data_IF_627497706937
#
_entry.id   IF_627497706937
#
_cell.length_a   1.000
_cell.length_b   1.000
_cell.length_c   1.000
_cell.angle_alpha   90.00
_cell.angle_beta   90.00
_cell.angle_gamma   90.00
#
_symmetry.space_group_name_H-M   'P 1'
#
loop_
_entity.id
_entity.type
_entity.pdbx_description
1 polymer ?
#
# COMPACT_ATOMS: atom_id res chain seq x y z
N UNK A 1 37.25 -10.96 8.62
CA UNK A 1 36.19 -11.36 8.07
C UNK A 1 34.89 -10.80 8.36
N UNK A 2 35.07 -9.78 7.17
CA UNK A 2 33.81 -8.48 7.27
C UNK A 2 34.43 -8.53 5.68
N UNK A 3 33.30 -7.91 4.62
CA UNK A 3 33.57 -7.37 3.64
C UNK A 3 34.12 -8.08 2.83
N UNK A 4 32.79 -8.98 2.32
CA UNK A 4 33.12 -9.83 0.92
C UNK A 4 31.67 -10.68 0.20
N UNK A 5 29.94 -10.22 0.86
CA UNK A 5 29.12 -10.42 0.28
C UNK A 5 27.87 -9.12 -0.30
N UNK A 6 28.48 -8.31 -0.59
CA UNK A 6 27.97 -7.40 -0.96
C UNK A 6 28.71 -6.94 -2.55
N UNK A 7 28.83 -8.18 -3.32
CA UNK A 7 28.93 -7.91 -5.08
C UNK A 7 28.35 -9.19 -6.02
N UNK A 8 27.98 -9.80 -5.50
CA UNK A 8 27.64 -10.56 -6.07
C UNK A 8 25.84 -10.72 -6.40
N UNK A 9 25.06 -9.40 -7.16
CA UNK A 9 24.08 -8.96 -7.77
C UNK A 9 24.26 -7.82 -8.68
N UNK A 10 25.47 -7.37 -9.00
CA UNK A 10 25.36 -6.43 -9.70
C UNK A 10 26.29 -7.18 -10.96
N UNK A 11 27.04 -8.35 -11.39
CA UNK A 11 27.79 -8.80 -12.04
C UNK A 11 27.17 -9.93 -13.08
N UNK A 12 26.28 -10.09 -13.20
CA UNK A 12 25.35 -10.86 -14.08
C UNK A 12 25.26 -10.92 -15.40
N UNK A 13 25.25 -9.12 -15.75
CA UNK A 13 24.94 -8.84 -17.04
C UNK A 13 25.91 -8.09 -17.78
N UNK A 14 27.39 -8.14 -17.53
CA UNK A 14 28.34 -7.66 -17.97
C UNK A 14 29.36 -9.02 -18.72
N UNK A 15 29.18 -9.61 -19.67
CA UNK A 15 30.26 -10.48 -20.28
C UNK A 15 31.50 -10.99 -19.74
N UNK A 16 31.63 -11.45 -19.11
CA UNK A 16 33.36 -12.22 -19.22
C UNK A 16 32.82 -13.82 -19.08
N UNK A 17 33.65 -14.67 -20.25
CA UNK A 17 33.35 -15.86 -20.51
C UNK A 17 35.02 -16.24 -19.05
N UNK A 18 34.45 -17.11 -18.31
CA UNK A 18 35.93 -17.95 -17.13
C UNK A 18 35.08 -19.41 -17.22
N UNK A 19 35.77 -20.51 -16.93
CA UNK A 19 35.83 -21.81 -17.64
C UNK A 19 35.08 -22.39 -16.26
N UNK A 20 34.22 -23.57 -16.72
CA UNK A 20 33.82 -24.56 -15.94
C UNK A 20 34.02 -25.04 -14.58
N UNK A 21 34.06 -25.44 -13.71
CA UNK A 21 33.65 -26.37 -13.12
C UNK A 21 32.52 -26.46 -12.34
N UNK A 22 32.02 -27.94 -12.86
CA UNK A 22 30.65 -28.38 -12.35
C UNK A 22 30.69 -29.10 -11.04
N UNK A 23 30.11 -28.56 -10.02
CA UNK A 23 29.56 -28.48 -8.63
C UNK A 23 28.04 -28.78 -8.92
N UNK A 24 27.52 -29.52 -8.77
CA UNK A 24 25.95 -29.40 -9.28
C UNK A 24 24.88 -28.58 -8.48
N UNK A 25 24.59 -27.17 -8.57
CA UNK A 25 23.26 -26.65 -8.06
C UNK A 25 22.11 -26.82 -8.74
N UNK A 26 21.50 -27.44 -7.58
CA UNK A 26 19.99 -27.91 -7.99
C UNK A 26 19.38 -25.97 -8.71
N UNK A 27 18.47 -26.54 -9.93
CA UNK A 27 18.12 -25.36 -10.82
C UNK A 27 17.46 -24.98 -9.80
N UNK A 28 17.63 -23.54 -9.63
CA UNK A 28 17.30 -22.29 -9.26
C UNK A 28 16.11 -22.33 -9.49
N UNK A 29 14.52 -21.91 -9.18
CA UNK A 29 13.85 -21.23 -10.29
C UNK A 29 14.26 -19.88 -11.03
N UNK A 30 13.92 -19.85 -12.26
CA UNK A 30 13.89 -18.62 -13.38
C UNK A 30 13.40 -17.59 -11.94
N UNK A 31 14.09 -16.77 -12.37
CA UNK A 31 13.78 -15.31 -12.34
C UNK A 31 11.87 -15.90 -12.84
N UNK A 32 10.87 -14.94 -12.26
CA UNK A 32 9.74 -14.38 -13.20
C UNK A 32 10.08 -13.54 -14.36
N UNK A 33 9.42 -13.98 -15.02
CA UNK A 33 9.18 -13.04 -16.49
C UNK A 33 8.68 -11.56 -16.01
N UNK A 34 9.59 -10.39 -15.92
CA UNK A 34 9.08 -8.84 -15.89
C UNK A 34 7.67 -8.74 -16.88
N UNK A 35 6.72 -8.52 -16.61
CA UNK A 35 5.84 -8.08 -18.27
C UNK A 35 5.94 -6.79 -18.57
N UNK A 36 5.43 -6.88 -19.59
CA UNK A 36 5.71 -5.33 -20.33
C UNK A 36 4.42 -4.72 -19.82
N UNK A 37 4.61 -3.68 -19.59
CA UNK A 37 3.22 -2.19 -19.27
C UNK A 37 2.65 -2.20 -20.23
N UNK A 38 1.11 -2.78 -20.43
CA UNK A 38 0.23 -3.54 -21.76
C UNK A 38 0.10 -1.82 -22.52
N UNK A 39 -0.54 -1.00 -21.52
CA UNK A 39 -0.52 -0.01 -21.16
C UNK A 39 -0.18 1.13 -21.43
N UNK A 40 1.16 1.39 -21.96
CA UNK A 40 2.13 2.57 -21.81
C UNK A 40 2.36 2.24 -23.15
N UNK A 41 2.49 3.29 -24.01
CA UNK A 41 2.63 3.45 -25.59
C UNK A 41 3.81 4.31 -26.06
N UNK A 42 4.57 4.06 -27.29
CA UNK A 42 5.15 5.38 -27.77
C UNK A 42 4.52 6.17 -28.63
N UNK A 43 4.78 7.11 -28.65
CA UNK A 43 4.31 8.18 -29.21
C UNK A 43 4.49 7.58 -30.96
N UNK A 44 2.92 8.23 -31.56
CA UNK A 44 2.46 6.99 -32.95
C UNK A 44 1.78 5.91 -33.00
N UNK A 45 1.38 5.53 -32.90
CA UNK A 45 1.14 4.33 -32.31
C UNK A 45 -0.14 3.71 -31.61
N UNK A 46 -0.91 3.07 -32.65
CA UNK A 46 -2.13 1.95 -32.19
C UNK A 46 -2.09 1.30 -31.13
N UNK A 47 -3.13 0.89 -31.18
CA UNK A 47 -3.62 -0.23 -29.93
C UNK A 47 -2.63 -1.67 -29.63
N UNK A 48 -2.50 -2.00 -30.80
CA UNK A 48 -1.70 -2.80 -31.38
C UNK A 48 -0.09 -2.72 -31.78
N UNK A 49 0.13 -1.87 -30.76
CA UNK A 49 1.66 -1.37 -31.22
C UNK A 49 2.04 -0.96 -33.02
N UNK A 50 1.34 -0.90 -34.00
CA UNK A 50 1.59 -0.48 -35.09
C UNK A 50 1.83 0.99 -35.31
N UNK A 51 2.59 1.21 -36.02
CA UNK A 51 3.17 3.08 -36.63
C UNK A 51 1.70 3.22 -36.96
N UNK A 52 1.05 4.70 -36.94
CA UNK A 52 0.15 5.27 -37.44
C UNK A 52 0.42 5.82 -38.65
N UNK A 53 -0.63 6.08 -39.55
CA UNK A 53 -0.69 7.18 -40.48
C UNK A 53 0.15 8.37 -39.99
N UNK A 54 0.64 9.00 -41.31
CA UNK A 54 0.80 10.04 -40.90
C UNK A 54 -0.47 11.22 -40.77
N UNK A 55 -0.47 12.30 -39.91
CA UNK A 55 -1.35 13.04 -39.63
C UNK A 55 -3.15 12.18 -39.15
N UNK A 56 -2.33 11.09 -38.71
CA UNK A 56 -3.99 10.74 -37.62
C UNK A 56 -3.27 11.29 -36.17
N UNK A 57 -4.40 10.84 -35.51
CA UNK A 57 -4.99 11.73 -34.51
C UNK A 57 -4.03 10.46 -33.47
N UNK A 58 -3.31 11.02 -32.46
CA UNK A 58 -2.75 9.99 -31.52
C UNK A 58 -3.35 9.34 -30.10
N UNK A 59 -4.34 8.13 -30.31
CA UNK A 59 -5.08 7.82 -29.12
C UNK A 59 -4.71 7.70 -27.74
N UNK A 60 -3.41 7.51 -27.47
CA UNK A 60 -3.06 7.22 -26.32
C UNK A 60 -2.71 8.57 -25.70
N UNK A 61 -2.02 9.60 -26.40
CA UNK A 61 -1.52 11.20 -25.82
C UNK A 61 -2.46 12.21 -26.01
N UNK A 62 -2.48 12.99 -25.29
CA UNK A 62 -3.50 14.20 -24.77
C UNK A 62 -2.43 15.46 -24.67
N UNK A 63 -2.99 16.62 -25.60
CA UNK A 63 -2.30 17.87 -25.23
C UNK A 63 -3.26 18.33 -24.17
N UNK A 64 -2.24 18.36 -23.05
CA UNK A 64 -3.33 18.98 -21.83
C UNK A 64 -3.03 21.04 -21.44
N UNK A 65 -2.21 20.82 -21.84
CA UNK A 65 -1.84 22.61 -22.10
C UNK A 65 -1.33 22.44 -23.58
N UNK A 66 -2.09 23.43 -24.34
CA UNK A 66 -2.21 24.27 -25.89
C UNK A 66 -2.80 24.83 -26.36
N UNK A 67 -2.03 25.91 -26.27
CA UNK A 67 -1.71 27.77 -26.71
C UNK A 67 -2.52 27.98 -27.97
N UNK A 68 -2.11 26.53 -28.85
CA UNK A 68 -2.76 27.05 -30.45
C UNK A 68 -4.42 27.39 -30.27
N UNK A 69 -5.12 25.88 -29.37
CA UNK A 69 -6.24 25.72 -29.47
C UNK A 69 -6.75 24.54 -28.47
N UNK A 70 -7.87 24.96 -27.88
CA UNK A 70 -8.83 24.18 -27.11
C UNK A 70 -8.52 21.98 -27.95
N UNK A 71 -8.02 21.97 -29.01
CA UNK A 71 -7.96 20.69 -29.36
C UNK A 71 -7.14 19.93 -28.30
N UNK A 72 -7.30 18.57 -28.01
CA UNK A 72 -6.70 17.81 -26.44
C UNK A 72 -5.79 16.58 -27.26
N UNK A 73 -5.82 16.21 -28.97
CA UNK A 73 -4.93 15.28 -29.31
C UNK A 73 -4.21 15.63 -30.14
N UNK A 74 -3.04 15.06 -29.98
CA UNK A 74 -1.57 15.75 -30.83
C UNK A 74 -2.23 14.44 -32.16
N UNK A 75 -1.03 15.03 -33.59
CA UNK A 75 -1.20 14.37 -34.41
C UNK A 75 0.07 13.42 -35.17
N UNK A 76 0.19 12.71 -35.63
CA UNK A 76 1.42 12.50 -36.10
C UNK A 76 2.15 13.18 -37.28
N UNK A 77 3.42 13.28 -37.69
CA UNK A 77 4.22 14.10 -37.88
C UNK A 77 4.24 13.41 -39.36
N UNK A 78 4.78 14.10 -40.86
CA UNK A 78 4.83 13.59 -42.01
C UNK A 78 5.84 13.04 -42.24
N UNK A 79 6.21 11.93 -42.40
CA UNK A 79 7.51 11.33 -42.25
C UNK A 79 8.43 11.91 -43.20
N UNK A 80 7.75 12.42 -44.43
CA UNK A 80 8.57 12.83 -46.13
C UNK A 80 8.44 13.90 -46.03
N UNK A 81 8.04 14.72 -45.39
CA UNK A 81 7.50 15.97 -45.34
C UNK A 81 8.48 17.23 -44.04
N UNK A 82 9.31 18.39 -44.28
CA UNK A 82 10.23 19.29 -42.98
C UNK A 82 9.12 19.68 -42.32
N UNK A 83 9.30 18.76 -41.30
CA UNK A 83 10.85 19.22 -40.27
C UNK A 83 11.58 17.84 -40.54
N UNK A 84 11.14 17.16 -41.45
CA UNK A 84 11.80 15.33 -41.39
C UNK A 84 12.38 15.27 -42.26
N UNK A 85 13.59 15.23 -42.79
CA UNK A 85 14.60 15.87 -41.90
C UNK A 85 14.13 17.31 -41.41
N UNK A 86 15.31 17.88 -40.41
CA UNK A 86 16.43 17.73 -40.04
C UNK A 86 16.29 16.44 -38.52
N UNK A 87 14.71 16.63 -38.27
CA UNK A 87 14.43 15.61 -37.30
C UNK A 87 14.69 14.32 -37.43
N UNK A 88 14.68 13.60 -36.18
CA UNK A 88 15.16 11.76 -36.28
C UNK A 88 13.95 11.43 -37.42
N UNK A 89 14.41 10.62 -38.02
CA UNK A 89 13.20 10.19 -38.79
C UNK A 89 12.32 9.14 -38.34
N UNK A 90 10.94 9.42 -38.50
CA UNK A 90 9.86 8.54 -37.92
C UNK A 90 9.90 6.84 -38.14
N UNK A 91 9.76 6.05 -37.58
CA UNK A 91 9.82 4.74 -37.33
C UNK A 91 11.13 4.12 -36.78
N UNK A 92 11.86 2.84 -36.84
CA UNK A 92 10.45 2.03 -36.69
C UNK A 92 9.66 1.94 -35.46
N UNK A 93 9.82 2.51 -34.46
CA UNK A 93 9.18 2.17 -33.15
C UNK A 93 8.04 3.19 -32.58
N UNK A 94 8.59 4.30 -32.93
CA UNK A 94 7.47 5.68 -32.92
C UNK A 94 7.70 6.55 -33.46
N UNK A 95 6.87 8.02 -33.99
CA UNK A 95 6.39 8.47 -34.75
C UNK A 95 6.52 10.21 -34.09
N UNK A 96 6.60 11.03 -34.62
CA UNK A 96 6.85 12.19 -33.86
C UNK A 96 5.24 13.22 -33.84
N UNK A 97 4.57 13.66 -32.86
CA UNK A 97 3.81 14.15 -32.60
C UNK A 97 3.75 15.79 -32.47
N UNK A 98 2.78 16.27 -33.36
CA UNK A 98 2.76 17.44 -33.87
C UNK A 98 0.73 18.04 -32.53
N UNK A 99 0.88 19.41 -32.83
CA UNK A 99 0.06 20.47 -32.00
C UNK A 99 -1.43 20.68 -32.49
N UNK A 100 -0.82 20.37 -34.19
CA UNK A 100 -2.06 21.38 -34.62
C UNK A 100 -2.83 20.32 -35.56
N UNK A 101 -3.96 19.95 -36.38
CA UNK A 101 -4.84 19.12 -37.10
C UNK A 101 -4.27 19.63 -38.41
N UNK A 102 -3.96 18.86 -39.61
CA UNK A 102 -3.74 18.69 -40.99
C UNK A 102 -2.54 19.77 -41.04
N UNK A 103 -1.62 20.05 -39.97
CA UNK A 103 -0.41 20.60 -40.70
C UNK A 103 0.82 19.52 -39.98
N UNK A 104 1.67 20.01 -40.30
CA UNK A 104 2.74 19.24 -40.81
C UNK A 104 3.62 19.65 -39.61
N UNK A 105 3.62 19.52 -38.13
CA UNK A 105 4.77 19.98 -36.91
C UNK A 105 4.35 21.43 -36.34
N UNK A 106 4.09 22.46 -36.68
CA UNK A 106 3.84 23.76 -36.39
C UNK A 106 3.07 24.38 -35.52
N UNK A 107 3.67 25.29 -34.68
CA UNK A 107 3.28 25.51 -33.30
C UNK A 107 3.08 27.28 -33.01
N UNK A 108 2.17 28.07 -32.11
CA UNK A 108 2.74 29.41 -31.80
C UNK A 108 3.51 28.90 -30.74
N UNK A 109 4.40 30.09 -30.39
CA UNK A 109 5.43 29.97 -28.86
C UNK A 109 4.36 30.06 -27.86
N UNK A 110 4.82 28.82 -26.91
CA UNK A 110 4.27 28.82 -25.47
C UNK A 110 4.46 27.87 -25.25
N UNK A 111 4.16 27.26 -24.09
CA UNK A 111 4.56 26.01 -23.43
C UNK A 111 3.18 24.78 -24.06
N UNK A 112 3.52 23.80 -24.26
CA UNK A 112 2.90 22.31 -24.16
C UNK A 112 3.08 21.40 -23.35
N UNK A 113 1.81 20.91 -23.26
CA UNK A 113 1.92 19.41 -22.33
C UNK A 113 1.57 18.37 -22.77
N UNK A 114 2.44 17.42 -23.16
CA UNK A 114 1.66 15.97 -23.67
C UNK A 114 1.58 15.36 -22.67
N UNK A 115 0.61 14.46 -22.23
CA UNK A 115 0.24 13.30 -21.62
C UNK A 115 0.37 12.02 -21.78
N UNK A 116 0.85 11.60 -21.39
CA UNK A 116 0.38 9.86 -21.57
C UNK A 116 -0.35 9.53 -20.02
N UNK A 117 -0.84 8.15 -20.35
CA UNK A 117 -1.58 7.15 -19.07
C UNK A 117 -0.89 5.86 -19.27
N UNK A 118 -1.03 5.24 -18.04
CA UNK A 118 -0.64 3.80 -17.83
C UNK A 118 -0.90 3.50 -16.63
N UNK A 119 -1.62 2.15 -16.71
CA UNK A 119 -2.34 1.47 -15.63
C UNK A 119 -1.36 0.70 -15.19
N UNK A 120 -1.36 0.46 -14.04
CA UNK A 120 -0.49 -0.19 -12.73
C UNK A 120 -1.34 -1.59 -12.07
N UNK A 121 -2.40 -1.46 -12.60
CA UNK A 121 -3.63 -2.21 -11.62
C UNK A 121 -2.75 -3.73 -11.96
N UNK A 122 -2.06 -4.18 -10.73
CA UNK A 122 -2.02 -5.94 -10.76
C UNK A 122 -0.56 -5.77 -11.04
N UNK A 123 0.05 -4.83 -11.03
CA UNK A 123 2.07 -4.90 -10.80
C UNK A 123 2.66 -4.30 -9.35
N UNK A 124 3.20 -5.20 -9.37
CA UNK A 124 4.33 -4.47 -7.68
C UNK A 124 4.92 -3.12 -8.52
N UNK A 125 4.63 -1.97 -7.47
CA UNK A 125 5.29 -0.72 -8.07
C UNK A 125 6.73 -0.43 -7.53
N UNK A 126 7.43 -1.23 -7.12
CA UNK A 126 8.30 -1.26 -6.57
C UNK A 126 9.75 -1.98 -7.67
N UNK A 127 9.01 -2.63 -8.48
CA UNK A 127 9.50 -3.71 -9.19
C UNK A 127 8.90 -2.66 -10.80
N UNK A 128 8.35 -1.65 -10.83
CA UNK A 128 8.12 -0.72 -12.10
C UNK A 128 9.38 -0.35 -12.29
N UNK A 129 9.69 -0.56 -13.94
CA UNK A 129 10.91 -0.54 -14.46
C UNK A 129 10.78 0.47 -15.27
N UNK A 130 11.04 1.63 -16.27
CA UNK A 130 10.97 2.50 -17.22
C UNK A 130 11.40 3.04 -17.96
N UNK A 131 12.69 2.37 -19.00
CA UNK A 131 13.39 3.32 -19.62
C UNK A 131 12.74 3.91 -20.87
N UNK A 132 13.25 5.55 -20.88
CA UNK A 132 12.44 6.38 -21.75
C UNK A 132 13.78 6.74 -22.84
N UNK A 133 13.13 6.80 -23.66
CA UNK A 133 13.85 7.81 -25.08
C UNK A 133 12.90 8.65 -25.16
N UNK A 134 13.38 9.97 -25.03
CA UNK A 134 12.35 11.12 -25.88
C UNK A 134 13.23 12.51 -26.58
N UNK A 135 12.59 12.80 -27.37
CA UNK A 135 12.99 13.74 -28.43
C UNK A 135 11.88 14.59 -28.75
N UNK A 136 12.06 16.30 -28.80
CA UNK A 136 11.61 17.26 -28.61
C UNK A 136 12.24 18.35 -29.84
N UNK A 137 11.67 19.32 -30.62
CA UNK A 137 11.55 20.56 -31.12
C UNK A 137 11.26 21.62 -30.10
N UNK A 138 12.54 22.67 -30.06
CA UNK A 138 12.57 23.49 -28.93
C UNK A 138 13.32 22.72 -27.88
N UNK A 139 12.27 23.31 -26.60
CA UNK A 139 13.22 22.72 -24.85
C UNK A 139 12.40 21.85 -24.54
N UNK A 140 12.65 20.68 -24.48
CA UNK A 140 12.16 19.86 -23.11
C UNK A 140 12.25 20.97 -21.64
N UNK A 141 11.42 20.60 -20.80
CA UNK A 141 11.49 21.63 -19.86
C UNK A 141 11.54 20.99 -18.43
N UNK A 142 10.82 20.14 -18.39
CA UNK A 142 10.42 18.24 -17.80
C UNK A 142 9.70 17.21 -18.07
N UNK A 143 9.64 16.10 -17.52
CA UNK A 143 8.66 15.39 -17.32
C UNK A 143 8.04 15.27 -16.11
N UNK A 144 6.52 14.88 -15.93
CA UNK A 144 6.51 14.77 -14.39
C UNK A 144 5.62 13.90 -14.46
N UNK A 145 6.11 12.34 -13.85
CA UNK A 145 5.63 11.40 -13.02
C UNK A 145 4.21 11.97 -11.95
N UNK A 146 2.87 11.78 -12.40
CA UNK A 146 1.87 12.10 -11.16
C UNK A 146 2.10 13.64 -10.97
N UNK A 147 2.43 14.09 -11.71
CA UNK A 147 2.29 15.78 -11.38
C UNK A 147 3.68 16.14 -10.68
N UNK A 148 4.41 15.29 -10.34
CA UNK A 148 5.70 15.23 -9.66
C UNK A 148 7.46 15.67 -10.52
N UNK A 149 8.10 16.37 -10.88
CA UNK A 149 8.88 16.76 -11.95
C UNK A 149 9.76 15.42 -11.34
N UNK A 150 9.96 14.54 -12.66
CA UNK A 150 11.20 13.76 -12.77
C UNK A 150 12.59 14.34 -12.89
N UNK A 151 13.98 13.83 -12.25
CA UNK A 151 15.22 14.19 -11.65
C UNK A 151 16.16 13.42 -12.17
N UNK A 152 17.30 13.73 -12.71
CA UNK A 152 18.36 13.15 -12.82
C UNK A 152 19.16 12.61 -11.74
N UNK A 153 19.83 11.93 -11.35
CA UNK A 153 21.34 11.48 -11.14
C UNK A 153 21.71 12.80 -9.64
N UNK A 154 21.65 13.86 -10.06
CA UNK A 154 21.76 15.33 -9.51
C UNK A 154 21.00 15.82 -9.14
N UNK A 155 19.99 15.57 -8.83
CA UNK A 155 18.71 16.30 -8.09
C UNK A 155 18.74 17.31 -9.54
N UNK A 156 18.71 17.52 -10.48
CA UNK A 156 18.67 18.26 -11.80
C UNK A 156 17.11 17.97 -12.47
N UNK A 157 16.15 19.10 -12.96
CA UNK A 157 15.03 19.03 -13.79
C UNK A 157 15.47 17.85 -15.32
N UNK A 158 14.83 17.14 -15.51
CA UNK A 158 15.26 16.38 -17.08
C UNK A 158 15.08 17.69 -17.93
N UNK A 159 16.13 18.21 -18.47
CA UNK A 159 15.58 18.55 -19.49
C UNK A 159 16.40 19.01 -21.15
N UNK A 160 15.90 18.99 -21.89
CA UNK A 160 16.38 19.20 -23.60
C UNK A 160 16.85 20.15 -24.36
N UNK A 161 17.63 20.97 -24.38
CA UNK A 161 17.77 22.11 -25.24
C UNK A 161 17.36 21.81 -26.57
N UNK A 162 17.22 23.63 -26.89
CA UNK A 162 16.53 23.60 -28.29
C UNK A 162 16.65 22.91 -29.65
N UNK A 163 17.82 22.09 -29.40
CA UNK A 163 18.39 21.25 -30.65
C UNK A 163 17.94 19.90 -30.55
N UNK A 164 17.38 19.63 -29.48
CA UNK A 164 16.82 18.13 -29.17
C UNK A 164 16.44 17.29 -30.28
N UNK A 165 15.88 17.93 -31.17
CA UNK A 165 14.80 17.02 -32.06
C UNK A 165 16.02 16.22 -33.10
N UNK A 166 17.25 16.33 -32.61
CA UNK A 166 18.30 15.68 -34.21
C UNK A 166 18.66 14.17 -33.12
N UNK A 167 17.96 13.99 -31.50
CA UNK A 167 18.80 12.96 -30.77
C UNK A 167 17.68 12.69 -29.81
N UNK A 168 18.27 11.46 -29.31
CA UNK A 168 17.44 10.93 -28.51
C UNK A 168 17.99 11.46 -26.29
N UNK A 169 17.43 11.89 -25.76
CA UNK A 169 17.41 12.17 -24.28
C UNK A 169 16.95 10.66 -23.56
N UNK A 170 18.15 10.05 -22.50
CA UNK A 170 17.25 9.01 -22.48
C UNK A 170 17.54 9.16 -20.80
N UNK A 171 16.42 8.22 -20.33
CA UNK A 171 15.94 8.36 -18.33
C UNK A 171 15.55 6.92 -17.93
N UNK A 172 15.64 6.70 -16.71
CA UNK A 172 15.35 5.54 -16.52
C UNK A 172 14.54 5.86 -15.23
N UNK A 173 13.26 5.29 -15.07
CA UNK A 173 12.97 5.44 -13.71
C UNK A 173 12.38 4.13 -13.17
N UNK A 174 13.08 4.05 -12.05
CA UNK A 174 12.86 2.65 -11.41
C UNK A 174 12.53 2.80 -9.52
N UNK A 175 11.77 2.18 -9.18
CA UNK A 175 11.11 1.99 -7.75
C UNK A 175 10.65 3.19 -7.40
N UNK A 176 10.28 4.11 -8.19
CA UNK A 176 9.86 5.50 -8.11
C UNK A 176 8.46 5.73 -7.08
N UNK A 177 8.84 6.16 -6.02
CA UNK A 177 7.69 6.59 -5.01
C UNK A 177 6.74 7.04 -5.45
N UNK A 178 6.71 8.16 -6.41
CA UNK A 178 5.84 8.48 -7.30
C UNK A 178 4.63 7.49 -7.87
N UNK A 179 5.03 6.39 -8.26
CA UNK A 179 4.61 5.91 -8.76
C UNK A 179 2.62 5.58 -7.92
N UNK A 180 1.43 5.33 -8.24
CA UNK A 180 0.12 5.15 -7.62
C UNK A 180 -0.51 3.68 -7.97
N UNK A 181 -0.79 2.89 -7.16
CA UNK A 181 -1.67 2.17 -7.73
C UNK A 181 -2.99 2.21 -8.75
N UNK A 182 -2.70 1.65 -9.83
CA UNK A 182 -3.98 1.86 -10.92
C UNK A 182 -3.36 3.11 -12.28
N UNK A 183 -4.21 4.24 -12.48
CA UNK A 183 -3.95 4.86 -13.57
C UNK A 183 -2.59 6.45 -13.33
N UNK A 184 -1.56 5.90 -13.83
CA UNK A 184 -0.47 6.52 -13.94
C UNK A 184 -0.52 7.75 -14.95
N UNK A 185 0.73 8.88 -14.70
CA UNK A 185 0.72 9.86 -15.94
C UNK A 185 1.74 10.36 -15.99
N UNK A 186 2.30 10.15 -17.22
CA UNK A 186 3.26 11.03 -17.74
C UNK A 186 3.25 11.90 -18.67
N UNK A 187 3.55 13.61 -17.87
CA UNK A 187 3.38 14.74 -18.30
C UNK A 187 4.97 15.69 -19.14
N UNK A 188 4.69 15.31 -20.31
CA UNK A 188 6.43 16.00 -21.08
C UNK A 188 6.01 17.47 -21.33
N UNK A 189 6.53 18.37 -20.64
CA UNK A 189 6.80 19.67 -20.92
C UNK A 189 7.39 20.25 -21.93
N UNK A 190 6.73 20.86 -22.97
CA UNK A 190 7.72 21.00 -24.19
C UNK A 190 7.70 23.11 -24.11
N UNK A 191 8.50 23.85 -24.31
CA UNK A 191 8.63 24.98 -24.50
C UNK A 191 8.82 25.33 -26.09
N UNK A 192 8.09 25.76 -26.97
CA UNK A 192 8.26 26.08 -28.01
C UNK A 192 8.96 27.60 -28.59
N UNK A 193 9.89 27.84 -28.30
CA UNK A 193 10.70 29.34 -28.49
C UNK A 193 10.39 30.02 -29.85
N UNK A 194 10.64 31.44 -30.16
CA UNK A 194 10.32 32.16 -31.08
C UNK A 194 9.49 33.28 -31.18
N UNK A 195 9.69 34.01 -32.37
CA UNK A 195 8.74 34.83 -32.17
C UNK A 195 7.44 34.82 -33.33
N UNK A 196 7.46 33.84 -33.97
CA UNK A 196 6.77 33.39 -34.74
C UNK A 196 6.19 31.84 -35.21
N UNK A 197 5.17 31.53 -35.92
CA UNK A 197 4.82 29.67 -36.10
C UNK A 197 6.29 28.58 -36.50
N UNK A 198 6.31 28.13 -36.13
CA UNK A 198 7.59 27.47 -36.12
C UNK A 198 7.41 25.61 -35.44
N UNK A 199 8.35 24.61 -36.15
CA UNK A 199 8.20 23.54 -35.79
C UNK A 199 8.58 23.57 -34.22
N UNK A 200 6.88 22.20 -33.65
CA UNK A 200 7.33 21.69 -32.91
C UNK A 200 6.97 20.39 -32.76
N UNK A 201 7.28 19.62 -31.84
CA UNK A 201 7.29 18.09 -32.09
C UNK A 201 7.63 17.47 -30.05
N UNK A 202 7.12 16.32 -29.84
CA UNK A 202 7.70 15.44 -29.06
C UNK A 202 7.38 13.90 -29.77
N UNK A 203 8.55 13.38 -29.55
CA UNK A 203 8.69 11.93 -30.18
C UNK A 203 9.04 11.31 -28.53
N UNK A 204 8.87 9.86 -28.14
CA UNK A 204 8.93 9.13 -26.96
C UNK A 204 8.76 7.96 -27.27
N UNK A 205 9.90 7.18 -27.11
CA UNK A 205 10.16 5.40 -26.88
C UNK A 205 10.01 5.16 -25.66
N UNK A 206 9.57 4.17 -25.11
CA UNK A 206 9.30 3.28 -24.15
C UNK A 206 10.01 1.57 -24.17
N UNK A 207 10.95 1.20 -23.18
CA UNK A 207 11.32 0.34 -23.09
C UNK A 207 10.62 -0.26 -21.36
N UNK A 208 9.66 -0.83 -21.09
CA UNK A 208 9.01 -0.48 -19.73
C UNK A 208 8.32 -2.58 -19.16
N UNK A 209 9.22 -2.77 -18.06
CA UNK A 209 8.57 -3.95 -17.57
C UNK A 209 8.13 -3.41 -16.19
N UNK A 210 7.26 -4.32 -15.69
CA UNK A 210 6.94 -4.41 -14.06
C UNK A 210 6.86 -6.01 -13.99
N UNK A 211 7.17 -6.26 -12.66
CA UNK A 211 6.51 -7.78 -12.19
C UNK A 211 5.01 -7.62 -12.11
N UNK A 212 4.45 -8.53 -12.18
CA UNK A 212 2.80 -8.93 -12.19
C UNK A 212 2.70 -8.89 -10.53
N UNK A 213 1.76 -8.29 -10.02
CA UNK A 213 1.51 -8.71 -8.64
C UNK A 213 1.27 -10.40 -8.32
N UNK A 214 2.45 -10.83 -7.68
CA UNK A 214 2.57 -12.81 -7.47
C UNK A 214 0.92 -12.58 -6.69
N UNK A 215 0.03 -13.73 -7.70
CA UNK A 215 -1.05 -14.21 -7.26
C UNK A 215 -1.29 -14.54 -5.93
N UNK A 216 0.31 -15.38 -5.46
CA UNK A 216 0.09 -15.47 -4.07
C UNK A 216 0.22 -13.91 -2.42
N UNK A 217 0.79 -12.97 -3.69
CA UNK A 217 0.42 -11.21 -3.05
C UNK A 217 -1.30 -11.11 -2.66
N UNK A 218 -1.91 -12.02 -2.39
CA UNK A 218 -2.98 -11.47 -1.38
C UNK A 218 -2.42 -10.36 -0.32
N UNK A 219 -2.92 -9.74 0.65
CA UNK A 219 -2.38 -9.19 1.21
C UNK A 219 -2.19 -10.40 2.57
N UNK A 220 -0.87 -10.24 2.79
CA UNK A 220 -0.94 -11.28 3.79
C UNK A 220 -1.00 -10.23 5.30
N UNK A 221 -2.32 -11.61 5.75
CA UNK A 221 -2.59 -10.41 7.02
C UNK A 221 -2.36 -11.24 8.19
N UNK A 222 -1.00 -10.45 9.16
CA UNK A 222 -0.87 -10.92 9.94
C UNK A 222 -1.70 -10.23 11.43
N UNK A 223 -2.12 -11.16 11.83
CA UNK A 223 -3.11 -10.25 14.09
C UNK A 223 -2.11 -10.54 14.64
N UNK A 224 -1.21 -9.72 15.46
CA UNK A 224 -0.77 -9.60 16.46
C UNK A 224 -1.48 -9.00 17.59
N UNK A 225 -1.27 -9.30 19.13
CA UNK A 225 -2.34 -9.23 19.96
C UNK A 225 -1.63 -8.64 21.57
N UNK A 226 -2.04 -7.60 21.73
CA UNK A 226 -1.43 -7.05 23.04
C UNK A 226 -2.66 -6.48 24.11
N UNK A 227 -1.79 -6.98 25.35
CA UNK A 227 -3.07 -6.40 26.22
C UNK A 227 -2.31 -5.08 27.58
N UNK A 228 -2.88 -4.69 27.79
CA UNK A 228 -2.38 -3.38 28.91
C UNK A 228 -1.86 -3.99 30.14
N UNK A 229 -0.95 -4.81 30.71
CA UNK A 229 -0.86 -5.70 31.98
C UNK A 229 0.44 -6.26 31.77
N UNK A 230 0.35 -6.86 30.68
CA UNK A 230 2.28 -7.55 30.20
C UNK A 230 3.07 -6.53 29.71
N UNK A 231 4.30 -6.09 30.31
CA UNK A 231 5.07 -5.42 30.00
C UNK A 231 6.08 -5.41 28.49
N UNK A 232 4.82 -5.98 27.07
CA UNK A 232 4.97 -6.18 26.22
C UNK A 232 4.88 -5.09 24.89
N UNK A 233 4.43 -4.02 25.57
CA UNK A 233 4.49 -2.78 24.84
C UNK A 233 5.76 -1.53 24.74
N UNK A 234 6.10 -2.21 25.70
CA UNK A 234 7.45 -0.80 26.36
C UNK A 234 8.81 -0.78 26.15
N UNK A 235 9.01 -2.40 25.31
CA UNK A 235 10.39 -3.56 25.44
C UNK A 235 11.26 -3.83 23.87
N UNK A 236 10.17 -3.57 23.17
CA UNK A 236 10.75 -4.17 22.08
C UNK A 236 11.23 -3.00 21.12
N UNK A 237 12.31 -2.30 20.70
CA UNK A 237 12.50 -1.28 20.10
C UNK A 237 12.14 -1.34 18.32
N UNK A 238 12.21 -2.77 18.59
CA UNK A 238 12.45 -3.12 16.83
C UNK A 238 11.68 -4.32 16.66
N UNK A 239 9.80 -4.05 16.79
CA UNK A 239 9.22 -5.21 16.36
C UNK A 239 9.04 -6.15 15.11
N UNK A 240 9.49 -4.81 14.23
CA UNK A 240 9.60 -5.14 13.07
C UNK A 240 10.85 -6.29 12.52
N UNK A 241 11.62 -6.39 13.50
CA UNK A 241 12.38 -7.37 12.50
C UNK A 241 12.15 -9.10 13.65
N UNK A 242 11.54 -8.71 14.78
CA UNK A 242 10.53 -9.86 15.11
C UNK A 242 9.47 -10.55 14.38
N UNK A 243 9.03 -9.67 13.93
CA UNK A 243 7.80 -10.07 12.43
C UNK A 243 8.55 -11.05 11.43
N UNK A 244 9.87 -10.72 11.04
CA UNK A 244 10.34 -11.22 9.78
C UNK A 244 11.08 -12.32 10.27
N UNK A 245 11.42 -13.14 11.62
CA UNK A 245 12.14 -13.84 11.81
C UNK A 245 12.15 -15.43 12.44
N UNK A 246 10.08 -15.27 12.67
CA UNK A 246 9.60 -16.43 13.70
C UNK A 246 7.99 -16.72 12.98
N UNK A 247 7.73 -17.17 11.67
CA UNK A 247 6.78 -16.88 11.24
C UNK A 247 5.20 -17.76 12.22
N UNK A 248 5.53 -18.35 13.39
CA UNK A 248 4.60 -19.64 13.49
C UNK A 248 4.00 -19.24 14.90
N UNK A 249 4.07 -18.27 15.89
CA UNK A 249 2.88 -17.90 16.92
C UNK A 249 2.64 -16.98 17.21
N UNK A 250 0.98 -17.00 16.36
CA UNK A 250 -0.17 -16.47 17.35
C UNK A 250 -1.05 -16.91 17.93
N UNK A 251 -1.81 -16.30 19.02
CA UNK A 251 -2.86 -16.61 19.71
C UNK A 251 -4.05 -16.72 19.33
N UNK A 252 -4.02 -18.47 18.63
CA UNK A 252 -5.28 -18.51 18.33
C UNK A 252 -6.34 -18.17 19.37
N UNK A 253 -6.44 -17.95 20.68
CA UNK A 253 -7.27 -17.96 21.76
C UNK A 253 -6.36 -16.57 23.22
N UNK A 254 -7.21 -15.93 23.22
CA UNK A 254 -6.72 -14.89 24.51
C UNK A 254 -7.54 -14.89 25.44
N UNK A 255 -7.32 -14.77 26.44
CA UNK A 255 -8.28 -14.56 27.70
C UNK A 255 -7.97 -13.16 28.94
N UNK A 256 -8.86 -12.36 28.75
CA UNK A 256 -8.58 -11.49 29.46
C UNK A 256 -9.81 -11.44 30.56
N UNK A 257 -9.95 -10.26 31.50
CA UNK A 257 -10.98 -9.92 32.77
C UNK A 257 -11.56 -8.34 32.22
N UNK A 258 -12.92 -8.70 32.50
CA UNK A 258 -13.96 -7.72 32.02
C UNK A 258 -13.21 -6.44 32.28
N UNK A 259 -13.22 -5.02 31.92
CA UNK A 259 -12.80 -3.86 32.52
C UNK A 259 -11.31 -3.81 31.81
N UNK A 260 -10.72 -4.44 31.07
CA UNK A 260 -9.54 -4.25 30.86
C UNK A 260 -9.28 -3.98 29.50
N UNK A 261 -8.36 -3.20 28.70
CA UNK A 261 -8.18 -2.61 27.35
C UNK A 261 -7.85 -3.48 26.52
N UNK A 262 -7.63 -3.98 25.61
CA UNK A 262 -7.29 -4.59 24.75
C UNK A 262 -7.03 -3.98 23.25
N UNK A 263 -6.02 -4.58 22.51
CA UNK A 263 -5.58 -4.14 21.40
C UNK A 263 -5.01 -4.83 20.35
N UNK A 264 -6.03 -4.95 19.37
CA UNK A 264 -5.83 -6.37 18.18
C UNK A 264 -4.87 -5.31 17.11
N UNK A 265 -3.50 -5.86 16.54
CA UNK A 265 -2.97 -5.29 15.77
C UNK A 265 -2.70 -5.63 14.35
N UNK A 266 -2.42 -5.17 13.12
CA UNK A 266 -2.54 -6.33 11.68
C UNK A 266 -1.58 -5.76 11.10
N UNK A 267 -1.06 -6.70 10.94
CA UNK A 267 0.30 -5.94 9.51
C UNK A 267 -0.04 -6.27 8.25
N UNK A 268 -0.06 -6.04 7.39
CA UNK A 268 -0.61 -6.20 5.72
C UNK A 268 0.77 -6.12 4.89
N UNK A 269 1.05 -6.58 4.36
CA UNK A 269 2.03 -6.47 2.75
C UNK A 269 1.27 -5.31 2.06
N UNK A 270 0.68 -5.09 1.75
CA UNK A 270 -0.10 -4.06 1.28
C UNK A 270 -0.05 -2.51 1.40
N UNK A 271 0.91 -1.05 0.42
CA UNK A 271 0.97 -0.21 1.21
C UNK A 271 -0.34 0.60 1.54
N UNK A 272 -1.25 0.50 0.10
CA UNK A 272 -2.51 1.30 -0.19
C UNK A 272 -3.55 0.23 0.93
N UNK A 273 -3.50 -0.81 1.76
CA UNK A 273 -4.61 -1.47 2.57
C UNK A 273 -5.68 -0.57 2.86
N UNK A 274 -6.81 -1.51 2.69
CA UNK A 274 -8.03 -0.79 3.47
C UNK A 274 -8.79 -1.64 4.80
N UNK A 275 -9.09 -1.39 5.92
CA UNK A 275 -9.53 -2.41 6.62
C UNK A 275 -10.82 -2.63 6.95
N UNK A 276 -11.34 -3.61 7.40
CA UNK A 276 -12.47 -4.12 8.00
C UNK A 276 -12.46 -4.97 9.27
N UNK A 277 -12.62 -4.89 10.61
CA UNK A 277 -11.95 -5.55 11.47
C UNK A 277 -13.89 -5.90 11.81
N UNK A 278 -13.76 -7.64 12.00
CA UNK A 278 -15.07 -8.20 12.13
C UNK A 278 -14.86 -9.21 12.97
N UNK A 279 -16.12 -8.99 14.25
CA UNK A 279 -16.26 -10.16 15.17
C UNK A 279 -17.39 -10.89 15.06
N UNK A 280 -17.00 -12.30 15.01
CA UNK A 280 -18.04 -13.42 14.90
C UNK A 280 -18.67 -13.41 13.14
N UNK A 281 -17.39 -12.91 12.47
CA UNK A 281 -18.31 -12.65 10.66
C UNK A 281 -18.84 -11.17 10.43
N UNK A 282 -19.22 -10.53 11.54
CA UNK A 282 -19.85 -9.29 11.25
C UNK A 282 -19.19 -8.12 11.58
N UNK A 283 -19.28 -7.32 10.64
CA UNK A 283 -18.74 -5.89 10.42
C UNK A 283 -18.69 -5.22 12.13
N UNK A 284 -17.24 -4.94 12.27
CA UNK A 284 -17.44 -3.56 13.25
C UNK A 284 -17.26 -2.34 12.59
N UNK A 285 -18.13 -1.65 13.33
CA UNK A 285 -18.57 -0.53 12.52
C UNK A 285 -17.44 0.77 12.88
N UNK A 286 -16.93 1.45 11.97
CA UNK A 286 -15.48 2.65 12.05
C UNK A 286 -14.31 1.84 12.31
N UNK A 287 -14.31 0.45 12.44
CA UNK A 287 -12.28 0.15 13.14
C UNK A 287 -12.02 -0.45 11.36
N UNK A 288 -12.04 0.98 11.05
CA UNK A 288 -11.35 0.67 9.48
C UNK A 288 -9.83 1.18 9.53
N UNK A 289 -8.79 1.13 10.60
CA UNK A 289 -7.34 1.17 10.86
C UNK A 289 -6.84 -0.47 10.87
N UNK A 290 -5.29 0.07 11.18
CA UNK A 290 -4.25 -1.57 11.14
C UNK A 290 -4.36 -1.57 12.58
N UNK A 291 -5.39 -1.18 13.78
CA UNK A 291 -5.46 -1.16 14.69
C UNK A 291 -7.09 -1.22 15.36
N UNK A 292 -7.34 -2.55 15.83
CA UNK A 292 -8.46 -2.38 16.76
C UNK A 292 -7.99 -2.45 18.43
N UNK A 293 -8.48 -1.39 18.89
CA UNK A 293 -8.55 -1.28 20.23
C UNK A 293 -9.92 -1.45 20.90
N UNK A 294 -10.27 -2.11 21.47
CA UNK A 294 -11.57 -2.25 22.68
C UNK A 294 -10.86 -1.65 23.91
N UNK A 295 -11.31 -0.67 24.30
CA UNK A 295 -11.19 0.02 25.69
C UNK A 295 -12.08 -0.27 26.47
N UNK A 296 -12.07 -1.20 28.33
CA UNK A 296 -13.08 -1.34 29.06
C UNK A 296 -13.53 -2.63 28.62
N UNK A 297 -13.33 -4.28 28.28
CA UNK A 297 -13.62 -5.10 27.65
C UNK A 297 -14.47 -5.46 28.14
N UNK A 298 -16.26 -6.01 27.76
CA UNK A 298 -17.46 -6.51 28.50
C UNK A 298 -17.33 -7.95 27.90
N UNK A 299 -17.91 -8.68 28.90
CA UNK A 299 -18.04 -10.52 28.45
C UNK A 299 -18.61 -10.73 27.13
N UNK A 300 -19.61 -9.79 26.89
CA UNK A 300 -20.39 -10.08 25.22
C UNK A 300 -19.79 -9.84 24.51
N UNK A 301 -18.19 -9.19 24.94
CA UNK A 301 -17.01 -8.79 23.78
C UNK A 301 -16.26 -10.20 23.00
N UNK A 302 -16.71 -11.57 24.14
CA UNK A 302 -15.82 -12.73 23.82
C UNK A 302 -16.64 -12.62 22.33
N UNK A 303 -15.69 -13.29 21.51
CA UNK A 303 -15.55 -13.82 20.01
C UNK A 303 -14.73 -13.99 19.03
N UNK A 304 -14.86 -14.54 18.28
CA UNK A 304 -13.83 -14.65 16.69
C UNK A 304 -13.25 -13.17 15.95
N UNK A 305 -12.74 -12.97 16.39
CA UNK A 305 -11.68 -11.74 15.85
C UNK A 305 -11.31 -12.15 14.29
N UNK A 306 -11.59 -11.27 13.30
CA UNK A 306 -10.47 -10.98 12.16
C UNK A 306 -10.89 -9.80 11.59
N UNK A 307 -9.83 -9.47 10.82
CA UNK A 307 -10.05 -8.01 9.73
C UNK A 307 -9.85 -9.34 8.34
N UNK A 308 -10.25 -8.19 7.73
CA UNK A 308 -10.21 -8.45 6.34
C UNK A 308 -9.72 -6.90 5.80
N UNK A 309 -8.58 -7.58 5.03
CA UNK A 309 -7.64 -6.28 4.37
C UNK A 309 -8.14 -6.45 2.81
N UNK A 310 -7.96 -5.30 2.49
CA UNK A 310 -8.36 -5.19 0.63
C UNK A 310 -7.78 -4.12 -0.10
N UNK A 311 -6.97 -4.19 -1.37
CA UNK A 311 -6.22 -3.08 -2.05
C UNK A 311 -7.04 -3.17 -3.11
N UNK A 312 -6.40 -2.71 -4.36
CA UNK A 312 -6.66 -2.70 -5.77
C UNK A 312 -6.63 -4.00 -6.34
N UNK A 313 -5.89 -4.94 -5.93
CA UNK A 313 -6.00 -6.58 -6.23
C UNK A 313 -6.48 -7.47 -5.75
N UNK A 314 -7.33 -6.79 -5.08
CA UNK A 314 -8.24 -7.82 -3.80
C UNK A 314 -8.58 -7.75 -2.80
N UNK A 315 -8.60 -9.03 -2.16
CA UNK A 315 -8.53 -8.97 -0.41
C UNK A 315 -8.44 -10.04 0.29
N UNK A 316 -7.75 -10.20 1.39
CA UNK A 316 -7.39 -11.40 2.54
C UNK A 316 -7.70 -10.86 3.56
N UNK A 317 -7.92 -12.18 4.69
CA UNK A 317 -9.02 -12.16 5.52
C UNK A 317 -7.92 -13.03 7.06
N UNK A 318 -7.26 -12.10 8.04
CA UNK A 318 -6.29 -13.18 9.03
C UNK A 318 -7.31 -13.93 9.94
N UNK A 319 -5.67 -14.62 9.83
CA UNK A 319 -6.50 -15.58 11.27
C UNK A 319 -7.54 -15.21 11.75
N UNK A 320 -8.27 -16.12 12.54
CA UNK A 320 -9.01 -15.77 13.62
C UNK A 320 -8.35 -15.42 15.21
N UNK A 321 -8.74 -14.46 15.58
CA UNK A 321 -7.94 -14.72 17.45
C UNK A 321 -9.32 -14.71 18.09
N UNK A 322 -9.22 -16.20 18.58
CA UNK A 322 -10.34 -15.76 20.04
C UNK A 322 -10.44 -15.26 21.23
N UNK A 323 -11.13 -14.02 21.10
CA UNK A 323 -11.19 -13.06 22.72
C UNK A 323 -11.93 -13.97 23.61
N UNK A 324 -11.62 -14.31 24.36
CA UNK A 324 -12.13 -14.94 25.63
C UNK A 324 -12.38 -13.73 26.69
N UNK A 325 -13.11 -13.06 27.15
CA UNK A 325 -13.35 -11.96 28.47
C UNK A 325 -13.93 -12.69 29.58
N UNK A 326 -13.04 -13.10 30.87
CA UNK A 326 -13.85 -13.49 31.75
C UNK A 326 -14.04 -12.69 32.84
N UNK A 327 -15.46 -12.93 33.52
CA UNK A 327 -16.00 -11.91 34.32
C UNK A 327 -15.25 -11.43 35.46
N UNK A 328 -15.20 -10.39 35.95
CA UNK A 328 -14.64 -9.38 37.10
C UNK A 328 -15.89 -9.55 38.23
N UNK A 329 -14.81 -9.21 39.37
CA UNK A 329 -15.54 -8.82 40.89
C UNK A 329 -14.88 -8.31 41.62
N UNK A 330 -15.55 -6.81 41.31
CA UNK A 330 -14.97 -5.32 42.50
C UNK A 330 -15.52 -5.56 43.84
N UNK A 331 -14.93 -5.45 44.78
CA UNK A 331 -15.18 -5.29 45.99
C UNK A 331 -14.82 -3.14 46.63
N UNK A 332 -16.11 -2.91 46.75
CA UNK A 332 -15.64 -1.33 47.30
C UNK A 332 -16.33 -2.05 49.03
N UNK A 333 -14.89 -1.18 49.87
CA UNK A 333 -15.50 -2.14 51.28
C UNK A 333 -15.87 -0.25 51.84
N UNK A 334 -16.91 0.08 52.36
CA UNK A 334 -16.97 1.37 53.28
C UNK A 334 -17.43 1.30 54.57
N UNK A 335 -18.80 1.22 54.73
CA UNK A 335 -20.03 1.15 55.69
C UNK A 335 -20.34 0.10 55.45
N UNK A 336 -20.87 -0.23 54.51
CA UNK A 336 -20.80 -1.52 53.78
C UNK A 336 -19.79 -1.94 52.72
N UNK A 337 -20.59 -3.47 52.40
CA UNK A 337 -19.73 -4.18 51.18
C UNK A 337 -20.76 -3.84 50.19
N UNK A 338 -19.77 -3.40 48.88
CA UNK A 338 -20.48 -3.29 47.75
C UNK A 338 -19.55 -3.94 46.70
N UNK A 339 -20.50 -5.25 46.29
CA UNK A 339 -19.65 -6.11 45.44
C UNK A 339 -20.39 -5.73 43.80
N UNK A 340 -19.75 -5.05 43.16
CA UNK A 340 -20.17 -5.30 41.38
C UNK A 340 -19.11 -6.34 41.04
N UNK A 341 -19.98 -7.16 39.79
CA UNK A 341 -19.83 -8.13 38.97
C UNK A 341 -20.10 -7.72 37.73
N UNK A 342 -19.02 -7.70 36.88
CA UNK A 342 -19.40 -7.83 35.38
C UNK A 342 -19.17 -9.56 34.83
N UNK A 343 -19.78 -9.42 34.04
CA UNK A 343 -20.10 -11.28 33.59
C UNK A 343 -20.98 -11.64 32.70
N UNK A 344 -21.21 -13.07 32.47
CA UNK A 344 -22.60 -13.36 31.14
C UNK A 344 -23.65 -12.80 31.26
N UNK A 345 -24.31 -12.05 30.94
CA UNK A 345 -25.72 -11.89 31.01
C UNK A 345 -26.73 -13.10 31.22
N UNK A 346 -27.28 -12.95 32.18
CA UNK A 346 -28.40 -14.05 32.91
C UNK A 346 -27.98 -14.82 33.30
N UNK A 347 -26.82 -14.78 33.11
CA UNK A 347 -25.53 -15.75 34.23
C UNK A 347 -26.02 -15.86 35.97
N UNK A 348 -26.30 -17.23 36.50
CA UNK A 348 -26.32 -16.71 37.95
C UNK A 348 -24.62 -17.14 38.41
N UNK A 349 -24.26 -16.02 39.00
CA UNK A 349 -22.64 -16.49 39.82
C UNK A 349 -22.96 -16.19 41.31
N UNK A 350 -22.10 -17.35 42.30
CA UNK A 350 -21.80 -17.55 43.32
C UNK A 350 -20.94 -16.64 43.76
N UNK A 351 -20.67 -16.29 44.88
CA UNK A 351 -20.12 -15.11 45.68
C UNK A 351 -19.34 -15.69 46.93
N UNK A 352 -18.09 -16.30 47.02
CA UNK A 352 -17.69 -16.81 48.00
C UNK A 352 -16.73 -16.22 48.78
N UNK A 353 -17.38 -15.82 50.30
CA UNK A 353 -16.46 -14.53 50.94
C UNK A 353 -15.48 -15.35 52.12
N UNK A 354 -14.20 -15.07 52.50
CA UNK A 354 -13.55 -15.38 53.54
C UNK A 354 -13.26 -14.30 54.42
N UNK A 355 -13.30 -14.26 55.58
CA UNK A 355 -12.23 -13.65 56.80
C UNK A 355 -11.55 -14.27 57.11
N UNK A 356 -10.27 -13.41 58.53
CA UNK A 356 -9.68 -14.70 58.72
C UNK A 356 -10.38 -14.91 60.14
N UNK A 357 -11.58 -14.57 60.22
CA UNK A 357 -12.77 -15.64 61.38
C UNK A 357 -13.77 -16.29 60.81
N UNK A 358 -13.96 -16.56 59.43
CA UNK A 358 -14.72 -17.09 58.92
C UNK A 358 -15.57 -16.72 57.69
N UNK A 359 -16.39 -16.88 57.35
CA UNK A 359 -17.49 -16.81 55.69
C UNK A 359 -17.90 -15.22 56.69
N UNK A 360 -17.69 -14.08 55.45
CA UNK A 360 -18.22 -12.81 55.76
C UNK A 360 -19.52 -12.17 55.26
N UNK A 361 -20.22 -13.14 55.07
CA UNK A 361 -21.84 -13.15 54.32
C UNK A 361 -22.39 -13.81 55.19
N UNK A 362 -23.85 -14.12 55.12
CA UNK A 362 -24.36 -14.90 55.80
C UNK A 362 -25.09 -16.18 54.85
N UNK A 363 -24.33 -16.93 54.60
CA UNK A 363 -24.45 -18.39 53.51
C UNK A 363 -24.11 -17.74 52.23
N UNK A 364 -23.48 -18.60 51.25
CA UNK A 364 -23.28 -18.23 49.74
C UNK A 364 -24.01 -17.45 49.09
N UNK A 365 -24.03 -16.09 48.70
CA UNK A 365 -24.78 -15.47 48.02
C UNK A 365 -24.49 -15.48 46.55
N UNK A 366 -26.19 -15.67 46.05
CA UNK A 366 -26.41 -16.11 44.63
C UNK A 366 -26.71 -14.21 44.06
N UNK A 367 -25.69 -14.01 42.99
CA UNK A 367 -26.28 -12.71 41.98
C UNK A 367 -26.36 -13.54 40.36
N UNK A 368 -28.02 -13.17 40.11
CA UNK A 368 -28.28 -13.70 38.83
C UNK A 368 -28.00 -11.81 37.73
N UNK A 369 -27.17 -12.05 37.30
CA UNK A 369 -26.99 -10.93 36.70
C UNK A 369 -28.27 -10.25 35.31
N UNK A 370 -28.42 -9.00 35.23
CA UNK A 370 -29.14 -8.92 34.15
C UNK A 370 -28.37 -9.17 32.85
N UNK A 371 -30.08 -8.82 31.93
CA UNK A 371 -29.66 -9.06 30.59
C UNK A 371 -28.19 -7.99 29.89
N UNK A 372 -27.58 -7.32 30.71
CA UNK A 372 -26.96 -5.88 30.62
C UNK A 372 -25.26 -6.52 30.93
N UNK A 373 -25.86 -7.95 32.04
CA UNK A 373 -24.20 -8.12 31.99
C UNK A 373 -23.73 -7.58 33.01
N UNK A 374 -24.00 -6.41 34.14
CA UNK A 374 -24.00 -5.83 34.74
C UNK A 374 -24.41 -6.21 36.08
N UNK A 375 -24.03 -6.27 37.74
CA UNK A 375 -24.80 -6.42 38.55
C UNK A 375 -24.16 -6.23 39.83
N UNK A 376 -24.95 -5.27 40.91
CA UNK A 376 -24.49 -5.02 42.37
C UNK A 376 -25.38 -5.76 43.47
N UNK A 377 -24.07 -5.89 44.19
CA UNK A 377 -25.03 -6.20 45.81
C UNK A 377 -24.66 -5.77 46.52
N UNK A 378 -24.87 -5.18 47.79
CA UNK A 378 -24.76 -4.61 48.44
C UNK A 378 -25.25 -5.16 49.92
N UNK A 379 -24.34 -5.26 51.09
CA UNK A 379 -24.30 -5.78 52.26
C UNK A 379 -23.88 -5.41 53.11
N UNK A 380 -24.43 -5.52 54.82
CA UNK A 380 -23.67 -5.39 55.94
C UNK A 380 -22.59 -6.02 55.97
N UNK A 381 -21.28 -5.40 56.68
CA UNK A 381 -20.49 -5.84 57.00
C UNK A 381 -20.85 -6.33 58.43
N UNK A 382 -20.69 -7.99 58.83
CA UNK A 382 -20.73 -8.34 60.09
C UNK A 382 -19.56 -7.58 61.17
N UNK A 383 -18.41 -7.33 60.53
CA UNK A 383 -16.89 -6.78 60.68
C UNK A 383 -16.18 -6.11 59.76
N UNK A 384 -16.37 -5.01 59.63
CA UNK A 384 -15.65 -3.67 58.91
C UNK A 384 -14.48 -3.70 58.89
N UNK A 385 -13.69 -4.20 60.09
CA UNK A 385 -12.19 -4.29 59.97
C UNK A 385 -11.02 -5.21 59.31
N UNK A 386 -11.74 -6.24 59.15
CA UNK A 386 -10.74 -7.63 58.47
C UNK A 386 -10.76 -7.20 56.96
N UNK A 387 -9.56 -8.20 56.35
CA UNK A 387 -9.27 -8.39 55.34
C UNK A 387 -10.40 -9.02 54.57
N UNK A 388 -11.27 -8.80 53.51
CA UNK A 388 -12.04 -9.74 52.20
C UNK A 388 -11.22 -9.92 51.33
N UNK A 389 -11.51 -11.40 51.04
CA UNK A 389 -11.19 -12.09 49.18
C UNK A 389 -12.76 -12.36 49.02
N UNK A 390 -13.34 -12.21 47.97
CA UNK A 390 -14.52 -12.29 47.19
C UNK A 390 -13.68 -13.27 46.12
N UNK A 391 -14.13 -14.19 45.62
CA UNK A 391 -14.22 -15.17 44.21
C UNK A 391 -15.38 -15.50 44.33
N UNK A 392 -15.39 -15.16 42.52
CA UNK A 392 -16.56 -15.01 41.61
C UNK A 392 -16.21 -16.74 41.37
N UNK A 393 -17.32 -17.93 41.19
CA UNK A 393 -17.42 -19.05 40.86
C UNK A 393 -18.59 -19.33 39.43
N UNK A 394 -18.04 -20.05 38.50
CA UNK A 394 -19.24 -20.03 37.11
C UNK A 394 -20.15 -20.96 37.49
#
# INVERSE_FOLDING_TARGET
>A
MEILTDLTNKAVRYGFVVACVVIGCAAWPSALNADPIPTLYNTGVNDDYELLDDLAPDPHYKLVVNPDSDLIHPFVVKSDEFPIPPWLANGPDSKWLAVREGENANGINGNYTYRTSFDLTGFDLEMVYIDMGWSVDNTGVNVLLNGKPLRDIDDTPMTIGAAGFGGWAYHTIESDQRFIPGINTLDFLVFNAGTQVNPIGLRVEFDADADPLDADEKPMVRTLFAVQGDNFVDTIPDLWQVIQDEPSVYPETVTVRAGQQVSFMVTASAADASYEWQRDGNAIAGANGPMLTLSEVETDQSGSYTVKVSNGGGSATSGAVTLTVLPTVELNVGRYARIHVNGIAGRTYRLESTTTAGQAFSGGQEITLPAEGAGSLVEPLAKPSELFRVKLLP
#
